data_IF_906689377028
#
_entry.id   IF_906689377028
#
_cell.length_a   1.000
_cell.length_b   1.000
_cell.length_c   1.000
_cell.angle_alpha   90.00
_cell.angle_beta   90.00
_cell.angle_gamma   90.00
#
_symmetry.space_group_name_H-M   'P 1'
#
loop_
_entity.id
_entity.type
_entity.pdbx_description
1 polymer ?
#
# COMPACT_ATOMS: atom_id res chain seq x y z
N UNK A 1 -14.60 9.13 13.58
CA UNK A 1 -14.64 7.91 14.80
C UNK A 1 -15.99 6.88 14.28
N UNK A 2 -17.20 7.60 14.19
CA UNK A 2 -18.51 6.82 13.99
C UNK A 2 -18.33 6.25 12.61
N UNK A 3 -18.22 6.83 11.15
CA UNK A 3 -17.95 5.90 10.00
C UNK A 3 -16.75 4.41 10.82
N UNK A 4 -15.78 4.86 11.66
CA UNK A 4 -15.02 3.33 11.86
C UNK A 4 -16.04 2.25 12.60
N UNK A 5 -16.71 2.75 13.10
CA UNK A 5 -17.69 1.86 14.40
C UNK A 5 -18.83 1.32 13.28
N UNK A 6 -19.32 1.83 12.44
CA UNK A 6 -20.13 1.35 11.56
C UNK A 6 -19.79 0.36 10.46
N UNK A 7 -18.38 0.23 10.00
CA UNK A 7 -17.79 -0.59 8.83
C UNK A 7 -17.17 -1.81 9.80
N UNK A 8 -16.60 -1.39 11.57
CA UNK A 8 -16.36 -2.47 12.41
C UNK A 8 -17.46 -3.35 12.78
N UNK A 9 -18.53 -2.33 13.25
CA UNK A 9 -20.14 -3.57 13.41
C UNK A 9 -20.42 -4.10 12.48
N UNK A 10 -20.24 -3.97 11.27
CA UNK A 10 -20.31 -5.00 10.06
C UNK A 10 -19.31 -6.23 9.43
N UNK A 11 -18.13 -5.46 10.24
CA UNK A 11 -17.01 -6.60 9.90
C UNK A 11 -17.35 -7.91 10.75
N UNK A 12 -17.52 -7.09 12.38
CA UNK A 12 -17.98 -7.97 12.96
C UNK A 12 -19.19 -9.67 13.38
N UNK A 13 -20.21 -8.64 12.48
CA UNK A 13 -21.42 -9.42 12.01
C UNK A 13 -21.64 -10.15 10.87
N UNK A 14 -20.71 -9.52 10.25
CA UNK A 14 -20.96 -10.18 8.52
C UNK A 14 -19.91 -10.92 7.76
N UNK A 15 -18.97 -10.62 8.35
CA UNK A 15 -17.53 -11.28 8.39
C UNK A 15 -16.92 -10.49 6.99
N UNK A 16 -17.26 -9.50 6.49
CA UNK A 16 -16.75 -8.79 5.28
C UNK A 16 -16.48 -7.23 5.86
N UNK A 17 -15.35 -6.75 4.97
CA UNK A 17 -14.95 -5.23 4.82
C UNK A 17 -15.71 -4.70 4.00
N UNK A 18 -16.90 -3.51 4.25
CA UNK A 18 -17.62 -2.62 3.44
C UNK A 18 -16.58 -1.90 2.82
N UNK A 19 -16.22 -1.83 1.30
CA UNK A 19 -15.22 -0.49 1.47
C UNK A 19 -16.29 0.52 0.56
N UNK A 20 -17.05 0.47 0.11
CA UNK A 20 -18.35 1.36 0.27
C UNK A 20 -19.37 1.56 1.32
N UNK A 21 -19.65 2.70 1.94
CA UNK A 21 -20.63 3.05 3.18
C UNK A 21 -21.42 3.32 2.43
N UNK A 22 -22.55 3.10 1.65
CA UNK A 22 -23.64 4.34 1.35
C UNK A 22 -24.64 4.35 2.05
N UNK A 23 -25.13 3.23 2.76
CA UNK A 23 -26.17 3.38 3.91
C UNK A 23 -26.19 5.02 4.93
N UNK A 24 -25.12 4.95 4.69
CA UNK A 24 -24.89 6.26 6.22
C UNK A 24 -24.49 7.61 5.81
N UNK A 25 -24.08 7.66 4.37
CA UNK A 25 -23.20 8.34 3.65
C UNK A 25 -23.80 9.95 3.97
N UNK A 26 -25.18 10.04 3.83
CA UNK A 26 -26.15 11.56 4.01
C UNK A 26 -25.54 11.90 5.11
N UNK A 27 -25.87 10.97 6.07
CA UNK A 27 -25.75 11.19 8.04
C UNK A 27 -24.31 11.55 7.94
N UNK A 28 -23.39 10.82 7.36
CA UNK A 28 -21.73 11.13 7.69
C UNK A 28 -21.53 12.54 7.40
N UNK A 29 -22.21 12.59 6.05
CA UNK A 29 -21.70 14.31 5.08
C UNK A 29 -22.63 15.10 5.64
N UNK A 30 -23.43 15.31 6.92
CA UNK A 30 -23.84 16.35 7.76
C UNK A 30 -23.36 16.58 8.60
N UNK A 31 -22.75 15.73 9.41
CA UNK A 31 -21.99 15.90 10.40
C UNK A 31 -21.03 16.26 10.06
N UNK A 32 -20.07 16.23 8.93
CA UNK A 32 -19.02 16.59 8.68
C UNK A 32 -19.33 17.97 8.20
N UNK A 33 -20.07 18.34 7.82
CA UNK A 33 -20.30 19.77 7.23
C UNK A 33 -20.94 20.80 8.64
N UNK A 34 -21.25 19.86 9.77
CA UNK A 34 -21.81 20.71 11.07
C UNK A 34 -23.27 20.96 11.56
N UNK A 35 -23.98 20.57 10.10
CA UNK A 35 -25.29 19.91 9.82
C UNK A 35 -26.13 19.53 10.80
N UNK A 36 -25.35 18.70 12.03
CA UNK A 36 -25.58 18.14 12.70
C UNK A 36 -25.43 17.94 14.50
N UNK A 37 -26.09 18.32 15.10
CA UNK A 37 -25.52 19.02 16.58
C UNK A 37 -24.82 18.10 17.08
N UNK A 38 -23.53 18.73 17.98
CA UNK A 38 -22.81 17.91 18.91
C UNK A 38 -23.72 17.10 19.72
N UNK A 39 -24.65 17.26 20.52
CA UNK A 39 -25.46 16.06 21.30
C UNK A 39 -25.59 15.02 20.48
N UNK A 40 -26.43 15.64 19.42
CA UNK A 40 -26.90 14.44 18.74
C UNK A 40 -25.69 13.23 17.65
N UNK A 41 -24.56 13.93 17.47
CA UNK A 41 -23.85 13.18 16.97
C UNK A 41 -23.30 12.40 18.03
N UNK A 42 -22.86 12.94 19.47
CA UNK A 42 -22.27 12.23 20.67
C UNK A 42 -22.98 10.97 20.81
N UNK A 43 -24.22 11.48 20.93
CA UNK A 43 -25.40 10.22 21.02
C UNK A 43 -25.38 9.08 20.15
N UNK A 44 -25.46 9.28 19.09
CA UNK A 44 -25.17 8.12 18.37
C UNK A 44 -23.71 7.04 18.23
N UNK A 45 -22.95 8.47 18.73
CA UNK A 45 -21.16 7.60 18.94
C UNK A 45 -21.29 6.74 20.17
N UNK A 46 -21.95 7.18 21.06
CA UNK A 46 -22.17 5.92 22.38
C UNK A 46 -22.78 4.96 22.03
N UNK A 47 -24.21 5.06 21.49
CA UNK A 47 -25.19 3.84 20.81
C UNK A 47 -24.26 2.98 19.60
N UNK A 48 -23.19 3.41 18.78
CA UNK A 48 -22.96 2.49 18.18
C UNK A 48 -21.48 1.95 18.79
N UNK A 49 -20.62 2.04 19.94
CA UNK A 49 -19.78 1.97 20.62
C UNK A 49 -20.51 0.91 21.17
N UNK A 50 -21.77 0.78 21.59
CA UNK A 50 -22.28 0.01 22.58
C UNK A 50 -22.78 -1.20 21.78
N UNK A 51 -22.94 -0.71 20.60
CA UNK A 51 -23.34 -2.01 19.66
C UNK A 51 -22.19 -2.83 18.99
N UNK A 52 -20.89 -2.14 18.79
CA UNK A 52 -20.03 -2.91 18.88
C UNK A 52 -19.36 -3.62 19.98
N UNK A 53 -19.46 -3.30 20.99
CA UNK A 53 -18.90 -4.26 22.16
C UNK A 53 -20.11 -5.66 21.99
N UNK A 54 -21.02 -5.09 21.85
CA UNK A 54 -22.31 -6.62 21.70
C UNK A 54 -21.71 -7.50 20.57
N UNK A 55 -21.75 -6.70 19.48
CA UNK A 55 -21.21 -7.54 17.93
C UNK A 55 -19.74 -8.06 18.30
N UNK A 56 -18.57 -7.66 19.17
CA UNK A 56 -17.76 -8.16 19.51
C UNK A 56 -17.85 -9.44 20.57
N UNK A 57 -18.49 -9.51 21.41
CA UNK A 57 -18.59 -10.48 22.28
C UNK A 57 -19.52 -11.74 21.19
N UNK A 58 -20.45 -11.28 20.27
CA UNK A 58 -20.83 -12.47 19.62
C UNK A 58 -20.31 -12.60 18.04
N UNK A 59 -18.94 -12.19 17.74
CA UNK A 59 -18.43 -12.41 16.55
C UNK A 59 -17.61 -13.90 16.16
N UNK A 60 -17.87 -14.45 15.37
CA UNK A 60 -16.96 -15.57 15.09
C UNK A 60 -15.81 -15.40 14.83
N UNK A 61 -15.69 -14.25 14.15
CA UNK A 61 -13.81 -13.95 13.81
C UNK A 61 -12.97 -14.34 14.86
N UNK A 62 -12.10 -15.06 14.41
CA UNK A 62 -10.83 -15.38 15.39
C UNK A 62 -10.53 -13.61 15.76
N UNK A 63 -9.84 -14.14 17.03
CA UNK A 63 -8.98 -12.96 17.64
C UNK A 63 -7.54 -12.30 16.84
N UNK A 64 -7.15 -12.99 15.84
CA UNK A 64 -5.53 -12.73 15.31
C UNK A 64 -6.32 -12.69 13.65
N UNK A 65 -5.99 -12.69 12.63
CA UNK A 65 -6.14 -13.31 11.88
C UNK A 65 -4.87 -14.24 11.05
N UNK A 66 -5.45 -15.05 10.11
CA UNK A 66 -4.81 -15.84 9.70
C UNK A 66 -3.55 -15.37 8.88
N UNK A 67 -2.24 -14.71 9.32
CA UNK A 67 -1.13 -14.44 9.06
C UNK A 67 -0.46 -15.34 7.51
N UNK A 68 -0.24 -16.78 7.72
CA UNK A 68 0.26 -17.26 7.20
C UNK A 68 -0.77 -17.60 6.22
N UNK A 69 -1.50 -17.75 5.94
CA UNK A 69 -2.84 -17.88 4.81
C UNK A 69 -2.21 -16.85 3.86
N UNK A 70 -2.84 -15.27 4.61
CA UNK A 70 -2.61 -13.78 3.77
C UNK A 70 -1.33 -13.60 3.20
N UNK A 71 -0.49 -14.01 3.87
CA UNK A 71 1.14 -13.94 3.24
C UNK A 71 0.72 -15.10 2.22
N UNK A 72 0.72 -16.13 2.22
CA UNK A 72 0.59 -17.18 0.81
C UNK A 72 -0.54 -16.41 -0.24
N UNK A 73 -1.50 -15.84 -0.03
CA UNK A 73 -2.13 -15.02 -0.96
C UNK A 73 -1.49 -14.22 -1.20
N UNK A 74 -0.75 -13.55 -0.61
CA UNK A 74 0.04 -12.35 -1.43
C UNK A 74 1.05 -12.57 -2.09
N UNK A 75 1.94 -13.52 -1.66
CA UNK A 75 3.00 -14.19 -2.37
C UNK A 75 2.23 -14.58 -3.76
N UNK A 76 1.29 -15.19 -4.03
CA UNK A 76 0.21 -15.69 -4.93
C UNK A 76 0.17 -14.32 -6.05
N UNK A 77 -0.64 -13.84 -5.48
CA UNK A 77 -1.14 -12.83 -6.12
C UNK A 77 0.08 -12.00 -6.39
N UNK A 78 1.16 -11.75 -6.38
CA UNK A 78 2.61 -10.80 -6.71
C UNK A 78 3.00 -11.63 -7.71
N UNK A 79 3.49 -13.35 -7.57
CA UNK A 79 3.94 -14.11 -8.53
C UNK A 79 2.97 -13.57 -10.05
N UNK A 80 1.62 -13.59 -9.55
CA UNK A 80 0.71 -13.43 -10.90
C UNK A 80 0.80 -12.29 -11.46
N UNK A 81 0.47 -11.48 -10.68
CA UNK A 81 1.04 -9.92 -11.63
C UNK A 81 2.07 -9.66 -11.94
N UNK A 82 3.41 -10.12 -11.56
CA UNK A 82 4.98 -10.01 -12.35
C UNK A 82 4.87 -11.25 -14.01
N UNK A 83 3.54 -12.16 -13.89
CA UNK A 83 3.79 -13.04 -15.06
C UNK A 83 2.56 -12.87 -16.31
N UNK A 84 1.59 -12.22 -15.51
CA UNK A 84 1.29 -10.69 -16.67
C UNK A 84 2.01 -9.54 -17.23
N UNK A 85 3.11 -9.42 -16.48
CA UNK A 85 3.43 -8.26 -17.06
C UNK A 85 5.00 -8.71 -18.30
N UNK A 86 4.90 -9.89 -18.19
CA UNK A 86 5.67 -10.96 -18.66
C UNK A 86 5.35 -11.38 -20.29
N UNK A 87 4.17 -11.26 -20.45
CA UNK A 87 3.00 -11.72 -21.59
C UNK A 87 3.49 -9.96 -22.97
N UNK A 88 3.96 -9.32 -22.69
CA UNK A 88 4.67 -8.47 -23.45
C UNK A 88 6.07 -8.75 -23.46
N UNK A 89 6.90 -8.44 -24.29
CA UNK A 89 8.25 -8.46 -24.42
C UNK A 89 8.41 -7.44 -24.13
N UNK A 90 9.39 -6.37 -23.30
CA UNK A 90 10.05 -5.46 -23.45
C UNK A 90 11.19 -5.94 -25.07
N UNK A 91 11.26 -4.67 -25.75
CA UNK A 91 12.70 -5.03 -27.29
C UNK A 91 13.81 -5.03 -25.86
N UNK A 92 14.24 -5.62 -26.00
CA UNK A 92 15.86 -5.86 -25.24
C UNK A 92 16.60 -5.81 -26.20
N UNK A 93 17.42 -4.42 -26.49
CA UNK A 93 18.75 -4.56 -27.19
C UNK A 93 19.53 -5.77 -26.74
N UNK A 94 20.11 -6.47 -28.18
CA UNK A 94 20.90 -7.63 -27.89
C UNK A 94 22.05 -7.12 -27.49
N UNK A 95 22.36 -7.96 -26.62
CA UNK A 95 24.21 -7.50 -25.54
C UNK A 95 25.05 -8.40 -27.00
N UNK A 96 26.16 -7.68 -27.40
CA UNK A 96 27.22 -8.00 -27.82
C UNK A 96 28.09 -8.17 -26.81
N UNK A 97 28.14 -9.55 -26.59
CA UNK A 97 29.16 -10.50 -26.04
C UNK A 97 29.04 -11.54 -25.38
N UNK A 98 29.92 -12.94 -25.65
CA UNK A 98 29.77 -13.98 -25.19
C UNK A 98 30.00 -14.54 -24.19
N UNK A 99 29.10 -14.50 -23.41
CA UNK A 99 29.44 -15.68 -22.22
C UNK A 99 27.86 -16.61 -21.93
N UNK A 100 28.33 -18.07 -22.74
CA UNK A 100 27.05 -19.04 -22.06
C UNK A 100 27.44 -19.33 -20.61
N UNK A 101 26.81 -19.72 -19.86
CA UNK A 101 26.03 -21.17 -18.61
C UNK A 101 24.92 -20.53 -18.10
N UNK A 102 24.41 -21.24 -17.20
CA UNK A 102 22.78 -21.97 -17.54
C UNK A 102 21.64 -21.30 -16.01
N UNK A 103 20.82 -21.58 -16.72
CA UNK A 103 19.38 -21.21 -15.61
C UNK A 103 19.38 -22.41 -14.55
N UNK A 104 19.46 -22.02 -13.76
CA UNK A 104 18.40 -23.09 -12.79
C UNK A 104 17.78 -22.43 -11.31
N UNK A 105 16.34 -22.48 -11.17
CA UNK A 105 15.88 -21.79 -10.30
C UNK A 105 16.07 -22.56 -9.23
N UNK A 106 16.02 -21.69 -7.82
CA UNK A 106 15.42 -22.28 -6.03
C UNK A 106 15.65 -23.26 -5.95
N UNK A 107 16.47 -22.59 -4.42
CA UNK A 107 16.26 -22.99 -2.85
C UNK A 107 17.41 -24.14 -3.04
N UNK A 108 18.41 -23.24 -2.02
CA UNK A 108 19.87 -24.26 -1.08
C UNK A 108 20.16 -22.77 -0.68
N UNK A 109 20.70 -23.02 0.88
CA UNK A 109 21.72 -22.39 1.49
C UNK A 109 22.92 -22.02 0.53
N UNK A 110 22.84 -20.57 0.20
CA UNK A 110 24.59 -20.07 0.28
C UNK A 110 25.04 -19.07 0.92
N UNK A 111 25.76 -18.96 2.06
CA UNK A 111 26.18 -18.02 2.03
C UNK A 111 26.95 -17.29 1.06
N UNK A 112 26.06 -16.23 0.33
CA UNK A 112 26.23 -14.78 -0.11
C UNK A 112 26.81 -13.62 0.62
N UNK A 113 28.14 -13.21 -0.10
CA UNK A 113 28.49 -11.93 0.98
C UNK A 113 27.00 -11.18 1.19
N UNK A 114 27.45 -10.86 2.68
CA UNK A 114 26.21 -10.23 2.96
C UNK A 114 26.14 -8.96 2.39
N UNK A 115 24.71 -8.70 1.71
CA UNK A 115 24.49 -7.66 1.31
C UNK A 115 24.92 -6.28 1.79
N UNK A 116 25.48 -5.85 1.46
CA UNK A 116 26.27 -4.59 1.88
C UNK A 116 25.18 -3.47 1.74
N UNK A 117 24.61 -3.32 3.27
CA UNK A 117 23.92 -2.65 3.96
C UNK A 117 23.77 -1.58 4.13
N UNK A 118 24.16 -0.99 2.84
CA UNK A 118 24.69 0.67 2.86
C UNK A 118 23.59 1.57 4.07
N UNK A 119 23.73 2.09 5.40
CA UNK A 119 23.57 2.53 6.37
C UNK A 119 23.60 4.07 6.30
N UNK A 120 22.96 4.98 4.90
CA UNK A 120 23.14 6.37 5.21
C UNK A 120 22.46 7.25 6.77
N UNK A 121 23.06 8.07 7.31
CA UNK A 121 22.85 8.37 8.19
C UNK A 121 22.41 9.97 8.03
N UNK A 122 21.67 10.90 7.77
CA UNK A 122 21.22 12.22 7.99
C UNK A 122 19.70 12.29 9.03
N UNK A 123 19.07 12.52 8.96
CA UNK A 123 17.83 12.69 10.17
C UNK A 123 17.56 11.53 10.34
N UNK A 124 17.13 10.44 9.54
CA UNK A 124 16.45 9.51 10.07
C UNK A 124 17.46 8.24 8.86
N UNK A 125 17.52 6.81 9.48
CA UNK A 125 18.47 5.91 9.22
C UNK A 125 18.09 5.97 7.73
N UNK A 126 18.72 4.97 6.56
CA UNK A 126 18.07 4.84 5.65
C UNK A 126 18.92 3.53 5.24
N UNK A 127 18.21 2.42 5.09
CA UNK A 127 18.86 0.65 4.47
C UNK A 127 18.59 0.71 3.29
N UNK A 128 19.50 0.87 2.50
CA UNK A 128 19.63 0.47 1.42
C UNK A 128 20.55 -0.58 0.95
N UNK A 129 19.51 -1.29 0.57
CA UNK A 129 19.86 -2.74 0.23
C UNK A 129 19.77 -2.58 -1.67
N UNK A 130 20.80 -3.25 -2.34
CA UNK A 130 20.87 -3.26 -3.63
C UNK A 130 19.37 -4.70 -4.42
N UNK A 131 19.16 -3.82 -5.54
CA UNK A 131 17.87 -4.49 -5.73
C UNK A 131 16.71 -4.68 -4.93
N UNK A 132 15.97 -3.99 -3.68
CA UNK A 132 15.39 -4.46 -3.04
C UNK A 132 14.53 -3.42 -3.31
N UNK A 133 12.81 -3.97 -3.15
CA UNK A 133 11.28 -3.04 -3.19
C UNK A 133 11.48 -2.32 -2.18
N UNK A 134 11.25 -0.87 -2.64
CA UNK A 134 10.92 0.02 -1.29
C UNK A 134 9.59 0.72 -1.26
N UNK A 135 9.12 0.41 0.21
CA UNK A 135 7.78 1.23 0.33
C UNK A 135 8.09 2.86 0.31
N UNK A 136 7.75 4.33 -0.19
CA UNK A 136 8.18 5.27 0.02
C UNK A 136 6.84 6.30 0.09
N UNK A 137 6.85 7.03 1.07
CA UNK A 137 5.93 7.94 1.45
C UNK A 137 6.47 8.95 1.67
N UNK A 138 5.79 9.86 0.76
CA UNK A 138 6.55 11.48 1.33
C UNK A 138 5.03 12.48 1.31
N UNK A 139 5.02 13.38 1.94
CA UNK A 139 4.25 14.38 2.39
C UNK A 139 3.90 15.71 1.67
N UNK A 140 3.04 16.92 1.45
CA UNK A 140 3.27 17.94 1.04
C UNK A 140 3.60 18.98 2.25
N UNK A 141 4.25 19.85 1.85
CA UNK A 141 4.95 20.64 3.10
C UNK A 141 3.23 21.32 4.37
N UNK A 142 3.01 22.27 3.16
CA UNK A 142 1.45 22.88 2.90
C UNK A 142 0.43 22.19 2.12
N UNK A 143 -0.76 22.38 2.13
CA UNK A 143 -1.82 22.52 1.21
C UNK A 143 -1.97 21.31 1.02
N UNK A 144 -2.84 21.28 -0.07
CA UNK A 144 -3.21 20.40 -0.99
C UNK A 144 -3.20 20.02 -2.47
N UNK A 145 -3.15 19.09 -3.42
CA UNK A 145 -2.99 18.62 -4.72
C UNK A 145 -4.44 18.94 -5.39
N UNK A 146 -4.98 19.75 -6.19
CA UNK A 146 -6.26 19.78 -7.28
C UNK A 146 -5.71 18.27 -8.20
N UNK A 147 -6.61 18.01 -8.54
CA UNK A 147 -6.96 17.08 -9.62
C UNK A 147 -5.51 16.87 -10.59
N UNK A 148 -5.72 18.32 -11.39
CA UNK A 148 -4.43 18.43 -12.07
C UNK A 148 -3.34 18.34 -11.95
N UNK A 149 -2.91 18.78 -11.08
CA UNK A 149 -1.88 18.60 -10.12
C UNK A 149 -1.25 17.35 -9.57
N UNK A 150 -2.56 16.70 -9.11
CA UNK A 150 -2.51 15.44 -8.83
C UNK A 150 -1.57 14.20 -10.35
N UNK A 151 -2.01 15.04 -11.17
CA UNK A 151 -1.80 14.03 -12.64
C UNK A 151 -0.30 14.88 -13.26
N UNK A 152 0.17 15.75 -12.78
CA UNK A 152 1.21 16.30 -12.81
C UNK A 152 2.17 15.79 -12.49
N UNK A 153 2.01 15.67 -10.44
CA UNK A 153 2.83 14.13 -10.39
C UNK A 153 3.03 13.38 -10.38
N UNK A 154 2.09 12.52 -10.74
CA UNK A 154 1.62 11.05 -11.08
C UNK A 154 3.11 11.08 -12.71
N UNK A 155 2.29 11.81 -13.73
CA UNK A 155 3.28 11.90 -14.91
C UNK A 155 4.45 11.91 -14.57
N UNK A 156 4.88 13.07 -13.95
CA UNK A 156 6.42 12.85 -13.17
C UNK A 156 7.53 12.04 -12.67
N UNK A 157 6.57 11.39 -11.57
CA UNK A 157 6.71 10.00 -11.32
C UNK A 157 6.85 9.21 -12.19
N UNK A 158 5.75 8.88 -13.22
CA UNK A 158 5.97 8.09 -13.98
C UNK A 158 7.43 8.22 -15.28
N UNK A 159 7.51 9.40 -15.76
CA UNK A 159 8.79 9.77 -16.12
C UNK A 159 10.14 9.42 -15.65
N UNK A 160 10.18 9.32 -14.59
CA UNK A 160 11.57 8.58 -13.59
C UNK A 160 11.36 6.90 -14.31
N UNK A 161 10.26 6.42 -14.36
CA UNK A 161 10.42 4.90 -14.24
C UNK A 161 11.45 4.51 -15.56
N UNK A 162 11.65 3.21 -15.27
CA UNK A 162 12.86 2.81 -15.82
C UNK A 162 13.88 3.69 -16.00
N UNK A 163 14.42 4.85 -15.78
CA UNK A 163 14.99 5.46 -16.03
C UNK A 163 16.00 6.21 -14.58
N UNK A 164 15.49 5.98 -13.07
CA UNK A 164 15.95 5.83 -12.21
C UNK A 164 15.43 4.65 -11.08
N UNK A 165 14.13 4.16 -11.63
CA UNK A 165 13.40 3.14 -10.79
C UNK A 165 12.94 2.15 -11.76
N UNK A 166 12.51 1.24 -11.17
CA UNK A 166 11.66 0.32 -11.46
C UNK A 166 10.41 0.76 -10.97
N UNK A 167 9.41 1.57 -11.13
CA UNK A 167 8.12 1.73 -10.53
C UNK A 167 7.08 0.66 -10.55
N UNK A 168 6.49 -0.04 -9.82
CA UNK A 168 5.51 -0.84 -9.54
C UNK A 168 4.16 -0.69 -9.35
N UNK A 169 3.87 0.27 -8.42
CA UNK A 169 3.01 1.23 -7.88
C UNK A 169 2.90 2.75 -7.41
N UNK A 170 2.33 3.32 -7.91
CA UNK A 170 1.94 5.02 -7.13
C UNK A 170 0.52 5.00 -7.31
N UNK A 171 0.60 5.98 -5.63
CA UNK A 171 -0.88 6.33 -5.43
C UNK A 171 -0.91 7.93 -4.92
N UNK A 172 -1.53 9.11 -5.42
CA UNK A 172 -1.40 10.01 -5.34
C UNK A 172 -2.53 10.96 -4.53
N UNK A 173 -2.61 11.17 -3.10
CA UNK A 173 -3.39 11.69 -2.68
C UNK A 173 -3.87 13.20 -2.55
N UNK A 174 -4.60 14.31 -2.14
CA UNK A 174 -4.73 15.78 -2.32
C UNK A 174 -3.02 16.13 -1.20
N UNK A 175 -3.06 15.49 -0.25
CA UNK A 175 -2.00 15.53 0.99
C UNK A 175 -0.56 15.05 0.87
N UNK A 176 -0.52 13.90 0.10
CA UNK A 176 0.51 12.48 0.19
C UNK A 176 0.83 12.15 -0.83
N UNK A 177 1.70 11.23 -1.01
CA UNK A 177 2.22 10.04 -2.66
C UNK A 177 2.69 8.75 -1.65
N UNK A 178 2.13 7.87 -2.18
CA UNK A 178 3.01 6.26 -2.10
C UNK A 178 3.42 5.88 -2.72
N UNK A 179 4.88 5.43 -3.04
CA UNK A 179 5.03 4.38 -4.04
C UNK A 179 6.00 3.13 -3.66
N UNK A 180 5.42 2.44 -5.05
CA UNK A 180 6.40 1.51 -4.51
C UNK A 180 6.99 1.02 -6.10
N UNK A 181 8.67 1.07 -5.47
CA UNK A 181 9.71 1.18 -6.66
C UNK A 181 10.77 0.53 -6.04
N UNK A 182 11.58 -0.19 -7.61
CA UNK A 182 12.90 -0.24 -7.05
C UNK A 182 13.92 0.47 -7.57
N UNK A 183 14.82 0.50 -6.94
CA UNK A 183 15.59 1.83 -7.97
C UNK A 183 16.91 0.83 -8.55
N UNK A 184 17.12 1.39 -9.40
CA UNK A 184 18.14 0.93 -10.51
C UNK A 184 19.79 1.14 -9.91
N UNK A 185 20.25 0.09 -10.30
CA UNK A 185 22.19 -0.38 -9.57
C UNK A 185 22.71 1.28 -10.18
N UNK A 186 23.26 1.99 -8.76
CA UNK A 186 23.96 3.19 -9.03
C UNK A 186 22.96 4.35 -8.47
N UNK A 187 21.75 4.18 -8.04
CA UNK A 187 20.71 5.35 -7.51
C UNK A 187 20.39 4.65 -6.49
N UNK A 188 20.68 5.50 -5.50
CA UNK A 188 20.11 5.54 -3.91
C UNK A 188 19.01 6.55 -3.70
N UNK A 189 18.43 6.28 -2.83
CA UNK A 189 16.97 7.07 -2.20
C UNK A 189 17.09 8.07 -1.48
#
# INVERSE_FOLDING_TARGET
>A
LIRLLISGITVLREGFVPVRVDEHREQLLAIKKGEVPWEETEKWRLALHAEFERALEQTRLPERPDYEKVNAFLIKARRSAAQTRMSEPPEIPQPTGSNKVPVAQTFLSVSSPEPVLEKRRRNLPHWTMEGSCYFVTFRLADGTLTEQERMIVLDHIKAGDKQFYLLAAAVIMPDHVHLLLRPHTGYSL
#
